data_IF_109162343524
#
_entry.id   IF_109162343524
#
_cell.length_a   1.000
_cell.length_b   1.000
_cell.length_c   1.000
_cell.angle_alpha   90.00
_cell.angle_beta   90.00
_cell.angle_gamma   90.00
#
_symmetry.space_group_name_H-M   'P 1'
#
loop_
_entity.id
_entity.type
_entity.pdbx_description
1 polymer ?
#
# COMPACT_ATOMS: atom_id res chain seq x y z
N UNK A 1 53.20 34.08 -14.74
CA UNK A 1 53.93 35.37 -13.64
C UNK A 1 53.80 35.12 -12.73
N UNK A 2 54.63 34.76 -11.80
CA UNK A 2 56.02 35.39 -11.51
C UNK A 2 55.19 35.14 -9.64
N UNK A 3 55.19 34.39 -8.84
CA UNK A 3 56.58 33.93 -7.94
C UNK A 3 56.01 35.70 -6.83
N UNK A 4 56.32 35.04 -5.23
CA UNK A 4 56.95 35.87 -4.70
C UNK A 4 57.44 35.10 -3.37
N UNK A 5 58.38 34.63 -3.03
CA UNK A 5 58.94 34.26 -2.28
C UNK A 5 59.41 35.62 -1.43
N UNK A 6 59.29 35.21 0.49
CA UNK A 6 59.73 36.16 0.74
C UNK A 6 60.57 35.22 2.04
N UNK A 7 61.81 35.22 1.95
CA UNK A 7 62.79 35.50 3.07
C UNK A 7 63.19 36.56 3.71
N UNK A 8 62.80 36.44 5.24
CA UNK A 8 63.79 37.47 6.06
C UNK A 8 63.51 36.60 7.00
N UNK A 9 64.61 36.55 7.89
CA UNK A 9 65.91 37.08 8.33
C UNK A 9 66.64 36.90 9.48
N UNK A 10 67.31 35.93 9.58
CA UNK A 10 68.33 35.63 11.18
C UNK A 10 68.47 37.10 11.74
N UNK A 11 68.31 37.18 13.28
CA UNK A 11 69.04 37.16 14.24
C UNK A 11 69.45 36.14 15.32
N UNK A 12 70.54 36.48 15.44
CA UNK A 12 71.26 35.31 16.90
C UNK A 12 71.14 36.59 17.95
N UNK A 13 70.72 36.16 19.27
CA UNK A 13 71.39 36.66 20.29
C UNK A 13 70.87 35.67 21.94
N UNK A 14 72.14 35.17 22.47
CA UNK A 14 72.12 34.67 24.21
C UNK A 14 71.11 33.40 24.22
N UNK A 15 72.21 32.47 24.78
CA UNK A 15 71.67 31.58 26.34
C UNK A 15 71.85 32.17 27.60
N UNK A 16 70.02 32.01 28.38
CA UNK A 16 70.62 31.94 29.41
C UNK A 16 71.08 30.34 29.51
N UNK A 17 72.34 29.74 30.53
CA UNK A 17 72.65 28.75 31.06
C UNK A 17 71.51 28.90 32.41
N UNK A 18 70.33 28.20 32.48
CA UNK A 18 69.48 27.98 33.58
C UNK A 18 70.11 26.14 34.07
N UNK A 19 70.63 26.21 35.21
CA UNK A 19 70.82 24.82 35.59
C UNK A 19 69.52 24.29 36.33
N UNK A 20 68.90 23.63 35.31
CA UNK A 20 67.98 22.83 35.75
C UNK A 20 68.35 21.85 36.97
N UNK A 21 67.94 21.77 37.98
CA UNK A 21 68.08 20.24 39.34
C UNK A 21 67.19 19.50 38.54
N UNK A 22 68.05 18.66 38.66
CA UNK A 22 67.41 16.86 38.18
C UNK A 22 66.40 16.90 39.22
N UNK A 23 64.95 16.34 38.55
CA UNK A 23 63.92 15.98 39.73
C UNK A 23 64.52 14.46 40.15
N UNK A 24 64.71 14.65 40.94
CA UNK A 24 64.43 12.76 41.78
C UNK A 24 63.26 12.20 41.74
N UNK A 25 63.71 11.54 40.75
CA UNK A 25 62.42 10.33 40.37
C UNK A 25 62.09 9.66 41.69
N UNK A 26 61.28 10.35 42.62
CA UNK A 26 60.63 9.38 43.13
C UNK A 26 59.74 8.90 42.53
N UNK A 27 58.86 7.42 42.74
CA UNK A 27 58.11 6.87 42.08
C UNK A 27 56.97 6.53 42.76
N UNK A 28 56.09 8.05 42.63
CA UNK A 28 55.28 7.86 43.30
C UNK A 28 54.15 7.52 42.17
N UNK A 29 53.33 6.15 42.39
CA UNK A 29 52.09 6.10 41.67
C UNK A 29 50.95 6.99 41.84
N UNK A 30 51.05 7.66 40.95
CA UNK A 30 49.45 9.25 40.85
C UNK A 30 48.35 8.21 40.44
N UNK A 31 47.49 7.26 41.45
CA UNK A 31 46.41 6.93 41.01
C UNK A 31 45.27 8.01 41.10
N UNK A 32 45.01 8.20 40.07
CA UNK A 32 43.74 9.63 39.86
C UNK A 32 42.77 8.98 40.39
N UNK A 33 42.24 8.48 41.82
CA UNK A 33 40.62 8.33 41.96
C UNK A 33 40.71 8.88 43.26
N UNK A 34 39.89 9.71 44.13
CA UNK A 34 39.90 10.75 45.41
C UNK A 34 39.01 9.83 46.43
N UNK A 35 38.89 8.48 46.13
CA UNK A 35 38.63 7.86 47.13
C UNK A 35 38.59 6.42 46.81
N UNK A 36 39.73 5.69 47.13
CA UNK A 36 39.63 4.42 46.53
C UNK A 36 38.90 3.76 47.43
N UNK A 37 37.69 2.84 46.68
CA UNK A 37 36.95 1.74 47.56
C UNK A 37 37.35 1.26 48.93
N UNK A 38 36.69 0.84 50.24
CA UNK A 38 37.02 0.81 51.36
C UNK A 38 37.65 -0.93 51.03
N UNK A 39 38.92 -1.59 51.78
CA UNK A 39 39.86 -2.46 51.27
C UNK A 39 38.57 -3.89 51.09
N UNK A 40 37.79 -3.75 51.90
CA UNK A 40 36.88 -4.99 52.01
C UNK A 40 36.28 -5.02 50.62
N UNK A 41 35.71 -3.90 49.93
CA UNK A 41 34.94 -4.17 48.76
C UNK A 41 36.01 -3.91 47.82
N UNK A 42 37.04 -4.11 47.81
CA UNK A 42 38.00 -4.55 46.60
C UNK A 42 37.84 -5.94 46.96
N UNK A 43 38.67 -6.75 47.82
CA UNK A 43 38.42 -7.72 48.27
C UNK A 43 37.20 -8.80 47.83
N UNK A 44 36.12 -8.32 48.10
CA UNK A 44 34.71 -8.95 47.89
C UNK A 44 34.67 -8.92 45.89
N UNK A 45 35.05 -7.92 45.65
CA UNK A 45 35.39 -7.98 43.88
C UNK A 45 36.34 -8.64 43.20
N UNK A 46 37.37 -8.77 43.71
CA UNK A 46 38.33 -9.97 43.53
C UNK A 46 37.59 -11.14 43.93
N UNK A 47 37.05 -11.75 44.90
CA UNK A 47 36.79 -12.67 45.80
C UNK A 47 35.45 -13.00 44.56
N UNK A 48 34.67 -12.36 44.31
CA UNK A 48 33.76 -12.81 42.91
C UNK A 48 34.23 -13.49 41.50
N UNK A 49 35.35 -12.74 41.34
CA UNK A 49 36.29 -13.36 40.01
C UNK A 49 36.74 -14.50 40.24
N UNK A 50 36.78 -15.13 40.95
CA UNK A 50 37.64 -16.45 41.39
C UNK A 50 36.71 -17.53 41.21
N UNK A 51 37.00 -18.80 40.28
CA UNK A 51 36.63 -19.69 40.18
C UNK A 51 35.80 -20.55 41.33
N UNK A 52 34.41 -20.83 40.78
CA UNK A 52 33.34 -21.33 42.04
C UNK A 52 33.28 -22.27 41.45
N UNK A 53 33.16 -23.86 41.81
CA UNK A 53 32.68 -25.10 41.01
C UNK A 53 31.63 -25.22 42.22
N UNK A 54 30.64 -25.94 41.94
CA UNK A 54 29.95 -26.24 42.84
C UNK A 54 29.58 -27.47 43.78
N UNK A 55 30.01 -27.37 44.70
CA UNK A 55 30.63 -28.95 45.74
C UNK A 55 31.23 -28.88 46.52
N UNK A 56 32.89 -28.42 45.97
CA UNK A 56 34.52 -28.64 46.67
C UNK A 56 35.07 -27.14 46.81
N UNK A 57 34.82 -26.10 46.51
CA UNK A 57 35.55 -25.20 46.66
C UNK A 57 34.69 -23.82 46.94
N UNK A 58 34.89 -23.37 48.29
CA UNK A 58 34.14 -22.13 48.36
C UNK A 58 34.99 -21.13 47.83
N UNK A 59 34.80 -19.19 47.49
CA UNK A 59 35.60 -18.35 46.92
C UNK A 59 36.30 -17.75 47.40
N UNK A 60 36.34 -18.08 48.71
CA UNK A 60 38.10 -17.86 49.64
C UNK A 60 38.27 -18.88 49.99
N UNK A 61 38.12 -20.36 49.89
CA UNK A 61 39.32 -21.38 50.06
C UNK A 61 39.72 -21.67 48.97
N UNK A 62 39.26 -20.91 47.62
CA UNK A 62 40.28 -21.40 46.65
C UNK A 62 41.87 -20.51 46.55
N UNK A 63 41.37 -19.65 46.94
CA UNK A 63 42.68 -18.29 47.22
C UNK A 63 42.96 -18.78 48.42
N UNK A 64 42.68 -19.10 49.21
CA UNK A 64 43.66 -19.52 50.56
C UNK A 64 44.53 -21.10 50.02
N UNK A 65 43.88 -21.94 49.34
CA UNK A 65 44.23 -22.99 49.23
C UNK A 65 45.26 -23.02 47.58
N UNK A 66 45.28 -21.92 47.18
CA UNK A 66 46.06 -21.32 46.10
C UNK A 66 47.30 -21.04 46.58
N UNK A 67 47.05 -19.86 47.75
CA UNK A 67 47.82 -19.36 48.25
C UNK A 67 48.53 -20.03 49.12
N UNK A 68 48.25 -21.49 49.92
CA UNK A 68 49.04 -22.19 50.67
C UNK A 68 49.69 -23.30 50.23
N UNK A 69 49.26 -23.49 48.67
CA UNK A 69 49.75 -24.25 47.77
C UNK A 69 51.29 -23.59 47.25
N UNK A 70 51.49 -22.24 46.88
CA UNK A 70 52.46 -21.46 46.19
C UNK A 70 52.99 -21.33 47.39
N UNK A 71 53.24 -21.34 48.61
CA UNK A 71 53.35 -21.34 49.64
C UNK A 71 54.43 -22.19 49.66
N UNK A 72 53.77 -23.78 49.97
CA UNK A 72 54.53 -25.24 50.33
C UNK A 72 55.39 -25.30 48.91
N UNK A 73 55.31 -24.75 47.67
CA UNK A 73 55.92 -25.28 46.67
C UNK A 73 57.11 -24.54 46.55
N UNK A 74 56.94 -23.17 47.13
CA UNK A 74 58.35 -22.39 47.85
C UNK A 74 59.27 -22.88 48.76
N UNK A 75 58.69 -23.15 49.74
CA UNK A 75 58.95 -23.82 51.23
C UNK A 75 59.88 -24.99 51.51
N UNK A 76 59.01 -25.85 50.23
CA UNK A 76 59.51 -27.36 49.79
C UNK A 76 61.02 -27.81 48.30
N UNK A 77 61.00 -26.04 48.31
CA UNK A 77 61.69 -26.37 47.03
C UNK A 77 61.48 -27.02 45.44
N UNK A 78 59.77 -26.93 45.77
CA UNK A 78 59.25 -27.89 44.54
C UNK A 78 59.49 -26.99 43.51
N UNK A 79 59.32 -25.73 43.34
CA UNK A 79 59.55 -24.94 42.74
C UNK A 79 60.73 -23.89 42.69
N UNK A 80 62.04 -24.03 42.26
CA UNK A 80 63.10 -23.66 41.76
C UNK A 80 63.25 -22.68 40.96
N UNK A 81 63.57 -21.36 41.75
CA UNK A 81 64.19 -19.94 40.58
C UNK A 81 64.63 -20.12 39.87
N UNK A 82 64.79 -20.50 38.30
CA UNK A 82 66.19 -20.55 37.57
C UNK A 82 65.73 -19.35 36.47
N UNK A 83 66.58 -19.33 35.75
CA UNK A 83 66.70 -18.22 34.43
C UNK A 83 65.43 -18.33 33.45
N UNK A 84 64.82 -19.65 33.60
CA UNK A 84 63.72 -20.24 32.79
C UNK A 84 62.67 -19.57 33.45
N UNK A 85 62.53 -18.89 34.72
CA UNK A 85 61.40 -18.81 35.57
C UNK A 85 60.99 -16.53 34.94
N UNK A 86 62.37 -16.08 34.54
CA UNK A 86 62.21 -14.53 33.76
C UNK A 86 61.99 -14.96 32.66
N UNK A 87 61.78 -16.03 31.80
CA UNK A 87 60.96 -16.14 30.21
C UNK A 87 59.95 -16.56 30.50
N UNK A 88 59.31 -17.47 32.06
CA UNK A 88 57.95 -17.86 32.21
C UNK A 88 57.42 -16.12 32.10
N UNK A 89 57.58 -15.59 33.14
CA UNK A 89 56.99 -14.64 33.76
C UNK A 89 56.81 -13.34 32.29
N UNK A 90 57.75 -13.09 31.65
CA UNK A 90 57.83 -12.19 30.30
C UNK A 90 56.73 -12.74 29.13
N UNK A 91 56.87 -14.49 28.98
CA UNK A 91 55.47 -14.96 28.08
C UNK A 91 54.30 -14.66 29.23
N UNK A 92 53.98 -14.61 30.13
CA UNK A 92 52.98 -14.41 30.86
C UNK A 92 52.27 -13.26 30.73
N UNK A 93 52.99 -12.29 30.90
CA UNK A 93 52.94 -10.81 30.51
C UNK A 93 52.49 -10.15 28.94
N UNK A 94 53.06 -11.06 28.11
CA UNK A 94 53.46 -10.99 26.50
C UNK A 94 51.76 -11.91 26.07
N UNK A 95 51.44 -12.79 26.70
CA UNK A 95 50.47 -13.72 26.28
C UNK A 95 49.12 -12.57 26.92
N UNK A 96 49.02 -11.87 27.96
CA UNK A 96 47.88 -11.82 28.81
C UNK A 96 47.76 -10.19 27.59
N UNK A 97 48.79 -9.32 27.16
CA UNK A 97 49.26 -8.24 26.93
C UNK A 97 48.15 -8.74 25.32
N UNK A 98 48.27 -9.14 24.66
CA UNK A 98 48.42 -9.90 23.45
C UNK A 98 46.78 -10.55 22.95
N UNK A 99 46.52 -11.02 24.63
CA UNK A 99 44.65 -11.75 24.24
C UNK A 99 44.23 -10.47 24.87
N UNK A 100 44.63 -9.42 25.40
CA UNK A 100 43.87 -8.07 25.80
C UNK A 100 43.34 -7.17 24.17
N UNK A 101 44.74 -7.00 23.41
CA UNK A 101 44.84 -6.60 22.21
C UNK A 101 43.86 -7.12 21.38
N UNK A 102 44.16 -8.57 20.58
CA UNK A 102 43.14 -9.70 19.76
C UNK A 102 41.71 -9.65 20.54
N UNK A 103 41.67 -9.68 21.20
CA UNK A 103 39.93 -9.99 22.01
C UNK A 103 39.07 -9.76 21.43
N UNK A 104 38.71 -7.75 21.71
CA UNK A 104 38.04 -6.97 21.28
C UNK A 104 37.72 -7.34 19.43
N UNK A 105 38.60 -7.42 18.43
CA UNK A 105 38.96 -7.12 16.94
C UNK A 105 38.35 -8.94 16.87
N UNK A 106 38.84 -9.67 17.62
CA UNK A 106 37.99 -11.01 17.52
C UNK A 106 36.87 -11.09 17.50
N UNK A 107 36.26 -10.58 18.80
CA UNK A 107 34.93 -10.53 18.87
C UNK A 107 33.80 -9.88 18.16
N UNK A 108 34.23 -8.96 17.71
CA UNK A 108 33.50 -8.33 16.73
C UNK A 108 34.00 -9.14 15.03
N UNK A 109 34.66 -9.45 14.83
CA UNK A 109 34.71 -10.21 13.71
C UNK A 109 33.83 -11.65 13.80
N UNK A 110 33.72 -12.66 14.92
CA UNK A 110 32.79 -13.45 15.13
C UNK A 110 31.63 -12.98 15.16
N UNK A 111 31.05 -11.82 15.72
CA UNK A 111 29.79 -11.69 15.85
C UNK A 111 29.40 -11.22 14.47
N UNK A 112 30.41 -10.46 13.50
CA UNK A 112 29.73 -9.87 12.15
C UNK A 112 29.35 -11.60 10.93
N UNK A 113 30.03 -12.32 11.51
CA UNK A 113 30.36 -13.61 10.42
C UNK A 113 29.18 -14.19 10.98
N UNK A 114 28.60 -14.12 12.33
CA UNK A 114 27.30 -15.49 12.81
C UNK A 114 26.08 -13.96 12.57
N UNK A 115 26.32 -12.61 11.99
CA UNK A 115 25.09 -11.73 12.13
C UNK A 115 24.77 -12.30 10.35
N UNK A 116 26.36 -11.93 9.78
CA UNK A 116 25.99 -12.47 7.85
C UNK A 116 25.40 -13.92 7.84
N UNK A 117 25.54 -14.65 8.56
CA UNK A 117 25.14 -16.34 8.10
C UNK A 117 23.31 -15.92 8.36
N UNK A 118 23.32 -15.39 9.75
CA UNK A 118 21.82 -15.22 10.08
C UNK A 118 21.12 -14.47 9.12
N UNK A 119 21.68 -13.19 9.16
CA UNK A 119 20.89 -12.67 7.94
C UNK A 119 20.49 -13.33 6.33
N UNK A 120 21.29 -13.85 6.25
CA UNK A 120 21.31 -15.17 4.92
C UNK A 120 20.11 -16.09 5.24
N UNK A 121 20.43 -16.99 6.46
CA UNK A 121 19.22 -17.68 6.55
C UNK A 121 17.72 -17.21 6.66
N UNK A 122 17.64 -16.23 7.75
CA UNK A 122 16.67 -14.82 7.48
C UNK A 122 15.62 -14.64 6.22
N UNK A 123 16.72 -14.26 5.59
CA UNK A 123 16.52 -13.41 4.12
C UNK A 123 15.97 -14.85 3.34
N UNK A 124 16.93 -16.08 3.49
CA UNK A 124 16.33 -17.21 2.10
C UNK A 124 15.21 -17.87 3.20
N UNK A 125 14.58 -17.67 4.37
CA UNK A 125 13.68 -18.23 4.53
C UNK A 125 12.48 -17.19 4.33
N UNK A 126 12.66 -15.71 4.58
CA UNK A 126 11.43 -14.74 4.17
C UNK A 126 11.10 -15.36 2.33
N UNK A 127 12.21 -15.02 1.51
CA UNK A 127 12.26 -15.53 0.10
C UNK A 127 11.73 -16.73 -0.41
N UNK A 128 11.70 -17.54 0.20
CA UNK A 128 10.92 -18.95 0.21
C UNK A 128 9.81 -18.90 0.63
N UNK A 129 9.14 -18.08 1.60
CA UNK A 129 7.58 -18.24 1.90
C UNK A 129 6.91 -16.92 1.31
N UNK A 130 7.55 -15.97 0.50
CA UNK A 130 6.60 -14.67 -0.39
C UNK A 130 6.90 -15.49 -1.77
N UNK A 131 7.91 -16.47 -2.04
CA UNK A 131 7.90 -17.58 -3.26
C UNK A 131 6.63 -18.46 -3.11
N UNK A 132 6.48 -18.94 -2.31
CA UNK A 132 5.29 -19.98 -1.53
C UNK A 132 4.26 -19.43 -1.88
N UNK A 133 3.53 -17.96 -0.74
CA UNK A 133 2.73 -17.09 -1.43
C UNK A 133 2.24 -16.92 -2.73
N UNK A 134 3.20 -16.35 -3.47
CA UNK A 134 3.47 -15.76 -4.84
C UNK A 134 2.46 -17.46 -5.74
N UNK A 135 3.17 -18.04 -5.53
CA UNK A 135 2.43 -19.74 -5.77
C UNK A 135 1.17 -19.84 -5.47
N UNK A 136 0.66 -19.52 -4.23
CA UNK A 136 -0.52 -19.96 -3.84
C UNK A 136 -1.88 -19.03 -4.70
N UNK A 137 -1.22 -17.63 -4.67
CA UNK A 137 -1.83 -16.67 -5.05
C UNK A 137 -2.12 -16.99 -6.59
N UNK A 138 -0.95 -17.03 -7.25
CA UNK A 138 -1.61 -17.59 -9.02
C UNK A 138 -2.26 -19.19 -8.70
N UNK A 139 -2.04 -19.68 -8.45
CA UNK A 139 -2.93 -20.76 -7.93
C UNK A 139 -4.44 -20.63 -7.65
N UNK A 140 -4.64 -19.60 -6.61
CA UNK A 140 -5.85 -19.30 -6.16
C UNK A 140 -6.27 -18.89 -7.53
N UNK A 141 -6.05 -17.85 -8.66
CA UNK A 141 -6.66 -17.14 -9.51
C UNK A 141 -6.86 -18.42 -10.37
N UNK A 142 -6.37 -19.76 -11.21
CA UNK A 142 -7.14 -20.13 -11.32
C UNK A 142 -7.84 -21.25 -10.63
N UNK A 143 -8.19 -21.40 -9.98
CA UNK A 143 -9.35 -21.80 -8.93
C UNK A 143 -10.82 -21.16 -10.06
N UNK A 144 -10.76 -20.24 -10.35
CA UNK A 144 -11.82 -19.14 -10.64
C UNK A 144 -12.46 -19.01 -12.64
N UNK A 145 -11.44 -20.29 -12.84
CA UNK A 145 -11.23 -20.45 -14.48
C UNK A 145 -12.71 -21.21 -15.11
N UNK A 146 -13.05 -21.91 -13.77
CA UNK A 146 -13.98 -23.06 -13.85
C UNK A 146 -15.11 -22.47 -14.32
N UNK A 147 -15.60 -21.62 -13.02
CA UNK A 147 -16.92 -20.87 -12.79
C UNK A 147 -16.92 -19.81 -13.73
N UNK A 148 -15.94 -18.98 -14.51
CA UNK A 148 -15.60 -17.98 -15.53
C UNK A 148 -16.30 -18.37 -16.74
N UNK A 149 -15.57 -19.82 -16.86
CA UNK A 149 -15.63 -20.56 -18.02
C UNK A 149 -17.19 -21.06 -18.33
N UNK A 150 -17.88 -21.63 -17.13
CA UNK A 150 -18.97 -22.00 -17.31
C UNK A 150 -20.14 -20.77 -17.47
N UNK A 151 -19.89 -19.52 -16.90
CA UNK A 151 -20.52 -18.19 -17.03
C UNK A 151 -20.67 -17.66 -18.56
N UNK A 152 -19.09 -17.75 -18.97
CA UNK A 152 -19.34 -17.14 -20.24
C UNK A 152 -20.07 -18.42 -21.38
N UNK A 153 -20.18 -19.48 -21.10
CA UNK A 153 -20.76 -20.60 -21.91
C UNK A 153 -22.56 -20.23 -21.51
N UNK A 154 -23.10 -19.54 -20.42
CA UNK A 154 -24.37 -20.03 -19.51
C UNK A 154 -24.65 -18.41 -20.77
N UNK A 155 -23.79 -17.35 -20.50
CA UNK A 155 -24.05 -16.15 -21.54
C UNK A 155 -24.27 -16.53 -22.86
N UNK A 156 -23.43 -17.11 -23.48
CA UNK A 156 -23.65 -17.08 -24.98
C UNK A 156 -24.70 -17.80 -25.28
N UNK A 157 -25.17 -18.77 -24.47
CA UNK A 157 -26.59 -19.70 -24.70
C UNK A 157 -27.97 -18.81 -24.63
N UNK A 158 -27.81 -17.62 -23.17
CA UNK A 158 -28.51 -17.01 -23.37
C UNK A 158 -28.95 -15.91 -24.17
N UNK A 159 -27.77 -15.19 -24.74
CA UNK A 159 -27.64 -14.56 -25.80
C UNK A 159 -27.90 -14.83 -27.05
N UNK A 160 -27.85 -16.27 -27.27
CA UNK A 160 -28.85 -16.85 -28.37
C UNK A 160 -30.06 -17.27 -28.32
N UNK A 161 -30.37 -17.36 -27.46
CA UNK A 161 -31.80 -17.09 -26.57
C UNK A 161 -32.50 -16.64 -27.07
N UNK A 162 -32.30 -15.17 -26.42
CA UNK A 162 -32.84 -13.80 -27.06
C UNK A 162 -32.73 -13.42 -27.81
N UNK A 163 -31.82 -13.31 -28.88
CA UNK A 163 -31.84 -13.27 -30.05
C UNK A 163 -32.57 -14.09 -30.96
N UNK A 164 -33.48 -15.05 -30.71
CA UNK A 164 -34.63 -16.12 -31.46
C UNK A 164 -35.10 -15.39 -31.14
N UNK A 165 -35.74 -15.07 -29.52
CA UNK A 165 -36.97 -14.80 -28.64
C UNK A 165 -37.04 -13.45 -29.46
N UNK A 166 -36.16 -11.96 -29.97
CA UNK A 166 -36.21 -11.02 -30.57
C UNK A 166 -36.62 -11.27 -31.73
N UNK A 167 -35.95 -12.08 -32.57
CA UNK A 167 -36.30 -12.32 -34.02
C UNK A 167 -37.71 -12.63 -34.09
N UNK A 168 -38.44 -13.67 -33.28
CA UNK A 168 -39.31 -13.96 -32.86
C UNK A 168 -40.51 -13.05 -33.21
N UNK A 169 -40.47 -12.08 -32.02
CA UNK A 169 -40.88 -10.93 -31.35
C UNK A 169 -41.09 -9.43 -32.77
N UNK A 170 -39.95 -9.59 -33.45
CA UNK A 170 -39.56 -8.74 -34.63
C UNK A 170 -40.55 -9.10 -35.86
N UNK A 171 -40.61 -10.19 -36.04
CA UNK A 171 -41.81 -10.93 -36.97
C UNK A 171 -43.22 -10.11 -36.60
N UNK A 172 -43.63 -10.78 -35.32
CA UNK A 172 -45.00 -10.88 -34.97
C UNK A 172 -45.17 -9.15 -35.42
N UNK A 173 -44.05 -8.11 -34.97
CA UNK A 173 -44.40 -7.11 -35.02
C UNK A 173 -44.21 -6.13 -36.13
N UNK A 174 -43.69 -7.00 -37.68
CA UNK A 174 -43.38 -6.64 -38.89
C UNK A 174 -45.17 -6.90 -39.48
N UNK A 175 -45.11 -8.24 -38.93
CA UNK A 175 -46.75 -8.53 -40.05
C UNK A 175 -47.74 -7.78 -38.64
N UNK A 176 -47.86 -7.33 -37.98
CA UNK A 176 -48.91 -6.47 -36.79
C UNK A 176 -49.01 -5.15 -37.63
N UNK A 177 -47.72 -4.61 -38.16
CA UNK A 177 -47.70 -3.42 -38.83
C UNK A 177 -48.00 -3.33 -40.09
N UNK A 178 -47.70 -4.17 -40.82
CA UNK A 178 -48.27 -4.40 -42.33
C UNK A 178 -49.98 -4.50 -42.46
N UNK A 179 -50.43 -5.55 -41.31
CA UNK A 179 -52.09 -5.22 -41.03
C UNK A 179 -53.01 -4.25 -40.69
N UNK A 180 -51.84 -3.58 -39.88
CA UNK A 180 -52.32 -2.57 -39.13
C UNK A 180 -52.52 -1.13 -40.49
N UNK A 181 -51.53 -1.33 -41.24
CA UNK A 181 -51.49 -0.11 -42.66
C UNK A 181 -52.34 -0.42 -43.51
N UNK A 182 -52.66 -2.02 -43.54
CA UNK A 182 -53.72 -2.30 -44.62
C UNK A 182 -54.83 -2.06 -44.08
N UNK A 183 -55.20 -1.96 -42.67
CA UNK A 183 -56.52 -1.75 -42.19
C UNK A 183 -56.78 0.11 -42.07
N UNK A 184 -55.55 0.78 -42.08
CA UNK A 184 -55.90 2.16 -41.70
C UNK A 184 -55.78 2.87 -43.03
N UNK A 185 -55.12 2.00 -44.47
CA UNK A 185 -55.67 2.03 -45.53
C UNK A 185 -57.27 2.13 -45.58
N UNK A 186 -57.79 1.08 -45.45
CA UNK A 186 -59.00 0.52 -45.62
C UNK A 186 -59.94 1.56 -44.81
N UNK A 187 -60.16 2.33 -43.76
CA UNK A 187 -60.62 3.69 -42.92
C UNK A 187 -60.10 4.50 -43.59
N UNK A 188 -58.93 4.88 -43.95
CA UNK A 188 -58.90 6.21 -45.25
C UNK A 188 -59.93 6.30 -46.18
N UNK A 189 -59.85 5.19 -46.97
CA UNK A 189 -60.68 5.13 -48.29
C UNK A 189 -62.19 4.79 -47.81
N UNK A 190 -62.28 4.40 -46.59
CA UNK A 190 -64.43 4.77 -46.47
C UNK A 190 -64.45 5.98 -45.81
N UNK A 191 -63.50 6.89 -44.78
CA UNK A 191 -63.60 8.10 -44.61
C UNK A 191 -63.63 8.88 -46.11
N UNK A 192 -62.73 8.96 -47.04
CA UNK A 192 -62.75 9.54 -48.46
C UNK A 192 -63.94 9.41 -49.21
N UNK A 193 -64.52 8.12 -49.60
CA UNK A 193 -65.80 7.92 -49.77
C UNK A 193 -67.45 8.11 -49.06
N UNK A 194 -66.94 8.46 -47.73
CA UNK A 194 -68.38 9.18 -47.04
C UNK A 194 -68.23 10.82 -47.44
N UNK A 195 -67.06 10.75 -47.35
CA UNK A 195 -66.63 12.54 -47.74
C UNK A 195 -67.22 13.26 -48.79
N UNK A 196 -66.69 12.33 -50.29
CA UNK A 196 -67.32 12.47 -51.26
C UNK A 196 -68.96 12.55 -51.69
N UNK A 197 -69.19 11.30 -50.89
CA UNK A 197 -71.48 10.65 -51.06
C UNK A 197 -71.60 12.27 -50.12
N UNK A 198 -70.90 12.93 -49.15
CA UNK A 198 -71.43 14.07 -48.61
C UNK A 198 -71.09 15.08 -49.21
N UNK A 199 -70.05 15.55 -50.41
CA UNK A 199 -70.44 16.54 -50.74
C UNK A 199 -71.01 16.43 -52.16
N UNK A 200 -71.22 15.47 -52.82
CA UNK A 200 -71.98 15.38 -53.81
C UNK A 200 -73.59 15.22 -53.24
N UNK A 201 -74.08 14.74 -52.35
CA UNK A 201 -75.36 15.07 -51.72
C UNK A 201 -75.34 16.19 -51.15
N UNK A 202 -74.67 16.93 -50.71
CA UNK A 202 -74.91 18.46 -50.08
C UNK A 202 -74.83 19.34 -51.66
N UNK A 203 -73.54 19.36 -52.73
CA UNK A 203 -74.19 19.64 -53.93
C UNK A 203 -75.79 19.48 -54.40
N UNK A 204 -76.11 18.70 -54.72
CA UNK A 204 -77.03 18.14 -55.25
C UNK A 204 -78.65 18.66 -54.52
N UNK A 205 -78.44 19.10 -53.44
CA UNK A 205 -79.30 20.08 -52.06
C UNK A 205 -79.07 20.54 -52.53
N UNK A 206 -77.93 21.48 -52.39
CA UNK A 206 -77.81 23.06 -53.03
C UNK A 206 -78.43 23.66 -54.32
N UNK A 207 -77.94 22.48 -55.15
CA UNK A 207 -78.79 22.75 -56.69
C UNK A 207 -80.15 22.26 -56.58
N UNK A 208 -80.67 21.49 -56.03
CA UNK A 208 -82.12 21.49 -56.03
C UNK A 208 -83.05 22.65 -54.82
N UNK A 209 -82.45 23.10 -54.48
CA UNK A 209 -82.74 24.24 -53.39
C UNK A 209 -82.88 25.44 -54.47
N UNK A 210 -81.34 26.06 -55.29
CA UNK A 210 -81.33 26.82 -56.10
C UNK A 210 -82.20 26.84 -57.23
N UNK A 211 -82.59 25.53 -57.39
CA UNK A 211 -83.54 25.52 -58.68
C UNK A 211 -85.24 25.55 -58.13
N UNK A 212 -85.60 25.19 -57.04
CA UNK A 212 -86.67 25.68 -56.18
C UNK A 212 -87.21 27.07 -55.83
N UNK A 213 -86.17 27.44 -55.41
CA UNK A 213 -85.98 29.27 -55.16
C UNK A 213 -86.04 30.30 -56.69
N UNK A 214 -85.97 29.42 -57.75
CA UNK A 214 -86.10 29.93 -59.09
C UNK A 214 -88.02 29.42 -59.72
N UNK A 215 -88.42 29.15 -58.96
CA UNK A 215 -89.95 28.80 -59.03
C UNK A 215 -90.39 29.66 -58.94
N UNK A 216 -91.36 30.40 -59.86
CA UNK A 216 -92.47 31.27 -59.11
C UNK A 216 -93.54 31.32 -58.11
N UNK A 217 -94.13 29.83 -57.87
CA UNK A 217 -94.66 29.21 -57.09
C UNK A 217 -94.08 29.67 -55.68
N UNK A 218 -92.79 29.00 -55.58
CA UNK A 218 -91.96 29.42 -54.01
C UNK A 218 -91.64 31.11 -53.67
N UNK A 219 -91.21 31.60 -55.23
CA UNK A 219 -91.14 33.06 -54.46
C UNK A 219 -92.40 33.70 -54.01
N UNK A 220 -93.70 33.70 -54.69
CA UNK A 220 -94.87 33.94 -54.03
C UNK A 220 -94.97 33.52 -52.64
N UNK A 221 -94.64 32.07 -52.22
CA UNK A 221 -94.90 31.72 -51.05
C UNK A 221 -94.46 32.55 -50.18
N UNK A 222 -92.75 32.27 -50.82
CA UNK A 222 -91.77 33.55 -49.39
C UNK A 222 -92.22 34.67 -49.43
N UNK A 223 -92.56 35.56 -50.70
CA UNK A 223 -93.04 36.88 -50.14
C UNK A 223 -94.38 37.26 -49.45
N UNK A 224 -95.03 35.96 -49.84
CA UNK A 224 -96.16 35.89 -48.50
C UNK A 224 -95.95 35.78 -47.37
N UNK A 225 -95.16 34.59 -46.95
CA UNK A 225 -94.28 34.18 -45.62
C UNK A 225 -93.78 35.72 -45.17
N UNK A 226 -93.32 36.36 -45.56
CA UNK A 226 -92.07 37.55 -45.14
C UNK A 226 -93.14 38.38 -44.88
N UNK A 227 -94.20 38.55 -45.82
CA UNK A 227 -95.17 39.65 -45.85
C UNK A 227 -95.89 39.35 -44.18
N UNK A 228 -96.12 38.06 -43.58
CA UNK A 228 -96.68 38.03 -42.93
C UNK A 228 -95.92 37.55 -41.46
N UNK A 229 -94.56 37.89 -41.77
CA UNK A 229 -93.77 38.01 -40.60
C UNK A 229 -93.48 38.70 -40.27
N UNK A 230 -93.10 40.29 -41.36
CA UNK A 230 -93.65 41.60 -41.12
C UNK A 230 -94.77 42.51 -40.13
N UNK A 231 -96.04 41.42 -40.90
CA UNK A 231 -97.17 41.95 -40.41
C UNK A 231 -96.98 41.33 -39.23
N UNK A 232 -97.02 39.93 -38.62
CA UNK A 232 -96.47 39.87 -37.24
C UNK A 232 -95.52 40.53 -36.60
N UNK A 233 -94.14 40.68 -36.56
CA UNK A 233 -93.67 41.55 -36.32
C UNK A 233 -93.74 43.63 -36.21
N UNK A 234 -94.56 43.87 -36.97
CA UNK A 234 -95.44 45.13 -36.82
C UNK A 234 -96.51 45.11 -35.40
N UNK A 235 -97.30 43.83 -35.47
CA UNK A 235 -98.36 43.71 -34.44
C UNK A 235 -97.75 43.54 -33.03
N UNK A 236 -96.57 42.64 -32.96
CA UNK A 236 -95.49 42.64 -31.86
C UNK A 236 -94.50 44.30 -31.19
N UNK A 237 -94.65 44.84 -32.43
CA UNK A 237 -94.03 46.21 -31.80
C UNK A 237 -95.08 47.18 -31.53
N UNK A 238 -96.52 46.81 -32.06
CA UNK A 238 -97.57 48.12 -31.77
C UNK A 238 -98.06 48.43 -30.45
N UNK A 239 -97.17 47.62 -29.53
CA UNK A 239 -97.67 47.67 -28.17
C UNK A 239 -96.20 48.29 -27.71
#
# INVERSE_FOLDING_TARGET
MASRIAFSSMRAAARPRAAAALPRHAVRAMATSSNPPPPEQRASELMEKLPSSPGLLTKGTSAIVATGLAATAISQELYVVNEETIILVASIIFVTYLSKMIREPYKEWAEANIARIRKVLEGARAEHTHAVQHRIDNVAQLKDVVSLTQGLFAISKDTAKTEAETFVQQQKVAVAAEVKSVLDSWVRYEQQLKEAEQLDLTRTVIDRVLVDLKQEKTQRDILMQAVAEVEQLVKNKAV
#
